data_IF_949548830290
#
_entry.id   IF_949548830290
#
_cell.length_a   1.000
_cell.length_b   1.000
_cell.length_c   1.000
_cell.angle_alpha   90.00
_cell.angle_beta   90.00
_cell.angle_gamma   90.00
#
_symmetry.space_group_name_H-M   'P 1'
#
loop_
_entity.id
_entity.type
_entity.pdbx_description
1 polymer ?
#
# COMPACT_ATOMS: atom_id res chain seq x y z
N UNK A 1 -21.40 10.48 13.40
CA UNK A 1 -20.18 8.88 13.92
C UNK A 1 -19.71 8.66 13.05
N UNK A 2 -19.48 9.39 11.94
CA UNK A 2 -18.38 9.45 10.58
C UNK A 2 -17.45 9.10 11.44
N UNK A 3 -16.91 9.88 11.95
CA UNK A 3 -14.97 9.79 12.43
C UNK A 3 -15.02 8.60 13.20
N UNK A 4 -15.80 7.80 13.65
CA UNK A 4 -16.04 6.91 14.56
C UNK A 4 -15.51 5.29 13.57
N UNK A 5 -16.68 5.65 12.11
CA UNK A 5 -16.43 4.74 11.21
C UNK A 5 -14.97 4.27 10.65
N UNK A 6 -14.28 5.72 10.70
CA UNK A 6 -13.22 5.83 9.87
C UNK A 6 -11.92 5.27 11.11
N UNK A 7 -12.56 5.70 12.02
CA UNK A 7 -11.03 5.09 13.44
C UNK A 7 -11.69 3.13 13.61
N UNK A 8 -12.68 2.78 12.81
CA UNK A 8 -13.02 1.14 12.33
C UNK A 8 -12.87 1.24 11.51
N UNK A 9 -12.17 1.78 10.55
CA UNK A 9 -11.67 0.72 8.94
C UNK A 9 -10.68 0.01 9.41
N UNK A 10 -11.03 -1.67 8.47
CA UNK A 10 -10.22 -2.62 8.63
C UNK A 10 -8.74 -1.68 7.85
N UNK A 11 -8.09 -2.33 8.39
CA UNK A 11 -6.53 -2.33 7.46
C UNK A 11 -6.35 -2.71 6.26
N UNK A 12 -7.36 -4.35 6.36
CA UNK A 12 -6.81 -5.00 4.88
C UNK A 12 -8.11 -5.05 4.46
N UNK A 13 -8.57 -4.58 3.41
CA UNK A 13 -9.51 -4.64 2.37
C UNK A 13 -9.67 -5.26 1.18
N UNK A 14 -11.05 -5.73 0.89
CA UNK A 14 -11.23 -6.47 -0.41
C UNK A 14 -11.55 -5.04 -1.40
N UNK A 15 -10.81 -5.14 -2.60
CA UNK A 15 -11.07 -3.91 -3.67
C UNK A 15 -10.75 -4.52 -4.96
N UNK A 16 -10.65 -4.16 -5.62
CA UNK A 16 -10.29 -4.75 -7.11
C UNK A 16 -8.72 -5.16 -7.29
N UNK A 17 -7.89 -4.25 -6.03
CA UNK A 17 -7.25 -5.24 -5.61
C UNK A 17 -7.26 -5.67 -3.60
N UNK A 18 -6.55 -6.51 -3.51
CA UNK A 18 -6.49 -6.59 -1.73
C UNK A 18 -5.46 -5.51 -1.65
N UNK A 19 -6.20 -4.69 -0.52
CA UNK A 19 -5.16 -3.32 -0.04
C UNK A 19 -4.80 -3.41 1.63
N UNK A 20 -3.49 -3.26 2.20
CA UNK A 20 -3.41 -3.30 3.69
C UNK A 20 -3.17 -1.67 3.38
N UNK A 21 -4.02 -1.13 4.36
CA UNK A 21 -3.83 0.52 4.77
C UNK A 21 -3.39 1.01 5.61
N UNK A 22 -1.97 1.57 5.53
CA UNK A 22 -1.63 1.63 7.18
C UNK A 22 -2.28 2.22 8.33
N UNK A 23 -1.88 2.01 9.37
CA UNK A 23 -2.51 2.15 10.58
C UNK A 23 -1.95 3.69 10.83
N UNK A 24 -2.56 4.58 11.65
CA UNK A 24 -2.59 6.04 11.98
C UNK A 24 -1.45 6.29 12.06
N UNK A 25 -0.56 5.35 13.12
CA UNK A 25 0.90 5.46 13.34
C UNK A 25 1.88 5.19 12.41
N UNK A 26 1.24 4.56 11.44
CA UNK A 26 2.24 4.13 10.15
C UNK A 26 2.48 5.33 9.02
N UNK A 27 0.58 5.68 9.14
CA UNK A 27 0.59 7.04 8.58
C UNK A 27 1.42 8.18 8.72
N UNK A 28 1.59 8.51 10.24
CA UNK A 28 2.57 9.53 10.76
C UNK A 28 3.59 9.49 10.14
N UNK A 29 4.24 8.60 10.50
CA UNK A 29 5.24 8.67 10.18
C UNK A 29 5.66 8.57 8.63
N UNK A 30 5.22 7.87 7.80
CA UNK A 30 5.37 8.42 6.19
C UNK A 30 4.82 9.62 6.00
N UNK A 31 3.34 10.40 6.79
CA UNK A 31 3.22 11.69 6.21
C UNK A 31 5.02 12.50 6.96
N UNK A 32 5.22 12.22 7.75
CA UNK A 32 6.97 13.09 7.93
C UNK A 32 7.76 13.23 7.28
N UNK A 33 7.83 11.90 6.57
CA UNK A 33 8.92 11.52 5.42
C UNK A 33 8.73 11.81 3.97
N UNK A 34 7.43 11.96 3.58
CA UNK A 34 6.84 12.72 2.67
C UNK A 34 7.03 14.12 2.21
N UNK A 35 6.74 14.76 3.41
CA UNK A 35 6.77 16.08 3.54
C UNK A 35 7.88 16.44 3.26
N UNK A 36 9.20 15.86 4.05
CA UNK A 36 10.20 16.79 3.87
C UNK A 36 10.76 16.24 2.29
N UNK A 37 10.53 14.93 1.73
CA UNK A 37 10.65 14.50 0.19
C UNK A 37 10.05 15.37 -0.50
N UNK A 38 9.16 16.37 -0.73
CA UNK A 38 8.37 16.77 -1.24
C UNK A 38 8.70 18.64 -0.93
N UNK A 39 9.48 18.61 0.19
CA UNK A 39 10.24 19.88 0.28
C UNK A 39 11.51 20.09 -0.45
N UNK A 40 11.68 18.84 -0.80
CA UNK A 40 13.45 18.78 -1.61
C UNK A 40 13.09 18.74 -3.29
N UNK A 41 11.82 18.11 -3.57
CA UNK A 41 11.31 17.46 -4.57
C UNK A 41 9.84 18.76 -4.89
N UNK A 42 10.13 19.62 -5.22
CA UNK A 42 8.88 20.53 -5.54
C UNK A 42 7.73 20.41 -6.40
N UNK A 43 8.39 19.81 -7.36
CA UNK A 43 7.46 18.93 -8.75
C UNK A 43 7.04 17.73 -8.99
N UNK A 44 7.31 17.02 -7.26
CA UNK A 44 6.17 16.29 -6.74
C UNK A 44 4.74 16.58 -6.17
N UNK A 45 3.85 15.72 -6.21
CA UNK A 45 2.69 15.66 -5.48
C UNK A 45 2.48 14.55 -4.48
N UNK A 46 1.74 15.04 -3.24
CA UNK A 46 1.85 13.69 -2.44
C UNK A 46 0.67 13.12 -2.47
N UNK A 47 0.36 11.96 -2.13
CA UNK A 47 -0.67 10.96 -2.32
C UNK A 47 -0.84 11.09 -1.33
N UNK A 48 -2.79 11.34 -1.27
CA UNK A 48 -3.21 11.34 0.03
C UNK A 48 -3.32 10.53 1.12
N UNK A 49 -3.48 10.72 2.14
CA UNK A 49 -3.24 10.09 3.41
C UNK A 49 -4.15 8.81 3.30
N UNK A 50 -5.44 8.74 3.33
CA UNK A 50 -6.53 7.58 2.48
C UNK A 50 -6.26 6.89 1.95
N UNK A 51 -5.28 8.09 0.61
CA UNK A 51 -5.09 6.67 -0.58
C UNK A 51 -3.97 6.11 -0.05
N UNK A 52 -2.94 6.11 0.76
CA UNK A 52 -2.00 5.20 1.21
C UNK A 52 -2.40 3.71 1.15
N UNK A 53 -1.44 3.17 0.99
CA UNK A 53 -1.80 1.78 0.91
C UNK A 53 -0.59 0.52 -0.02
N UNK A 54 -0.30 -0.42 0.70
CA UNK A 54 0.13 -1.77 0.16
C UNK A 54 -0.04 -2.44 -0.77
N UNK A 55 -0.13 -2.85 -1.77
CA UNK A 55 -0.71 -3.87 -2.51
C UNK A 55 -0.19 -5.30 -1.71
N UNK A 56 -1.07 -6.06 -1.35
CA UNK A 56 -1.33 -7.54 -0.51
C UNK A 56 -1.56 -8.47 -2.22
N UNK A 57 -2.13 -8.60 -3.23
CA UNK A 57 -2.28 -9.09 -4.30
C UNK A 57 -3.75 -8.40 -5.01
N UNK A 58 -3.25 -8.70 -6.84
CA UNK A 58 -3.57 -7.85 -7.59
C UNK A 58 -3.63 -8.41 -9.17
N UNK A 59 -4.08 -8.16 -9.71
CA UNK A 59 -3.60 -9.03 -11.30
C UNK A 59 -5.29 -9.72 -11.26
N UNK A 60 -4.84 -10.12 -12.92
CA UNK A 60 -5.74 -11.55 -12.91
C UNK A 60 -6.02 -12.40 -12.17
N UNK A 61 -4.99 -13.33 -11.43
CA UNK A 61 -5.74 -13.93 -10.66
C UNK A 61 -6.41 -13.42 -9.63
N UNK A 62 -5.98 -12.58 -8.69
CA UNK A 62 -7.17 -11.77 -7.82
C UNK A 62 -8.71 -11.31 -8.75
N UNK A 63 -8.54 -10.96 -9.61
CA UNK A 63 -9.78 -10.69 -10.33
C UNK A 63 -10.64 -11.86 -10.35
N UNK A 64 -10.20 -13.21 -10.83
CA UNK A 64 -11.12 -14.38 -11.00
C UNK A 64 -11.37 -14.68 -9.41
N UNK A 65 -10.79 -14.15 -8.57
CA UNK A 65 -10.41 -15.11 -6.49
C UNK A 65 -11.35 -13.98 -5.70
N UNK A 66 -11.26 -12.37 -6.32
CA UNK A 66 -11.88 -11.45 -5.38
C UNK A 66 -13.22 -12.13 -4.69
N UNK A 67 -14.34 -12.58 -5.91
CA UNK A 67 -15.51 -12.70 -5.23
C UNK A 67 -15.45 -13.15 -4.28
N UNK A 68 -14.77 -14.43 -3.93
CA UNK A 68 -15.11 -15.81 -2.86
C UNK A 68 -14.58 -14.69 -1.62
N UNK A 69 -13.88 -13.96 -1.72
CA UNK A 69 -13.63 -12.72 -0.60
C UNK A 69 -14.05 -11.85 -0.05
N UNK A 70 -15.04 -11.37 -0.88
CA UNK A 70 -16.13 -10.30 -0.94
C UNK A 70 -16.54 -10.04 0.29
N UNK A 71 -17.20 -11.13 0.90
CA UNK A 71 -17.92 -10.87 2.33
C UNK A 71 -16.72 -11.77 3.78
N UNK A 72 -15.49 -11.68 3.09
CA UNK A 72 -14.34 -12.54 4.66
C UNK A 72 -13.78 -11.44 5.34
N UNK A 73 -14.04 -11.47 6.32
CA UNK A 73 -13.59 -10.58 7.19
C UNK A 73 -12.09 -10.89 7.72
N UNK A 74 -10.80 -10.47 7.05
CA UNK A 74 -9.60 -10.70 7.05
C UNK A 74 -9.16 -10.10 8.69
N UNK A 75 -8.37 -10.84 9.46
CA UNK A 75 -7.70 -9.96 10.84
C UNK A 75 -6.77 -9.45 10.09
N UNK A 76 -5.91 -8.38 10.43
CA UNK A 76 -5.39 -7.49 10.21
C UNK A 76 -3.57 -8.13 11.06
N UNK A 77 -2.58 -7.73 10.15
CA UNK A 77 -1.22 -8.43 10.90
C UNK A 77 -1.10 -8.06 11.98
N UNK A 78 -0.37 -8.91 12.90
CA UNK A 78 -0.12 -8.84 14.12
C UNK A 78 1.15 -8.57 13.82
N UNK A 79 1.80 -7.40 13.37
CA UNK A 79 2.94 -6.69 13.28
C UNK A 79 3.01 -5.26 13.25
N UNK A 80 3.16 -4.30 13.27
CA UNK A 80 3.68 -3.12 12.64
C UNK A 80 4.56 -3.10 11.75
N UNK A 81 4.23 -2.33 10.21
CA UNK A 81 5.24 -2.39 9.42
C UNK A 81 5.73 -0.85 9.47
N UNK A 82 7.19 -1.55 9.48
CA UNK A 82 8.35 -0.47 9.04
C UNK A 82 8.53 -0.30 7.77
N UNK A 83 9.30 1.25 7.43
CA UNK A 83 9.69 1.23 6.15
C UNK A 83 11.00 2.08 5.98
N UNK A 84 11.45 1.45 4.64
CA UNK A 84 12.43 1.57 4.43
C UNK A 84 12.44 3.18 3.94
N UNK A 85 13.90 3.86 3.62
CA UNK A 85 13.97 4.96 2.89
C UNK A 85 13.10 5.28 1.37
N UNK A 86 12.72 6.49 1.12
CA UNK A 86 12.01 6.61 0.01
C UNK A 86 13.13 6.63 -1.42
N UNK A 87 12.58 5.66 -2.33
CA UNK A 87 13.29 5.66 -3.73
C UNK A 87 12.44 6.05 -4.56
N UNK A 88 13.30 6.44 -5.84
CA UNK A 88 12.57 6.96 -6.84
C UNK A 88 12.51 6.23 -7.97
N UNK A 89 11.24 6.35 -8.84
CA UNK A 89 11.40 4.92 -9.85
C UNK A 89 10.73 5.88 -11.40
N UNK A 90 10.88 5.47 -12.60
CA UNK A 90 10.92 5.90 -13.28
C UNK A 90 10.04 4.54 -14.10
N UNK A 91 8.75 5.21 -14.75
CA UNK A 91 8.53 3.55 -15.54
C UNK A 91 7.42 3.99 -16.90
N UNK A 92 6.91 3.95 -17.95
CA UNK A 92 6.63 4.29 -18.78
C UNK A 92 6.04 5.55 -18.61
N UNK A 93 6.64 6.62 -18.58
CA UNK A 93 6.34 8.28 -18.34
C UNK A 93 5.98 8.63 -17.29
N UNK A 94 5.83 7.47 -15.92
CA UNK A 94 5.48 7.59 -14.99
C UNK A 94 6.50 7.78 -13.77
N UNK A 95 6.57 8.87 -13.12
CA UNK A 95 7.66 9.19 -11.85
C UNK A 95 7.13 8.95 -10.57
N UNK A 96 7.63 7.95 -9.42
CA UNK A 96 7.36 8.07 -8.68
C UNK A 96 7.81 8.10 -7.23
N UNK A 97 7.66 8.16 -6.40
CA UNK A 97 8.78 7.89 -4.85
C UNK A 97 7.87 6.89 -4.21
N UNK A 98 8.42 5.79 -3.73
CA UNK A 98 8.06 4.75 -2.91
C UNK A 98 8.82 4.59 -1.84
N UNK A 99 8.30 3.88 -0.45
CA UNK A 99 9.05 3.55 0.67
C UNK A 99 8.40 1.99 0.37
N UNK A 100 10.00 0.75 0.43
CA UNK A 100 9.80 -0.54 0.79
C UNK A 100 9.38 -0.63 2.28
N UNK A 101 8.46 -1.78 2.31
CA UNK A 101 8.16 -2.34 3.90
C UNK A 101 9.25 -2.84 4.10
N UNK A 102 9.78 -3.18 5.47
CA UNK A 102 11.21 -3.81 5.92
C UNK A 102 10.39 -5.39 5.95
N UNK A 103 9.34 -5.76 6.33
CA UNK A 103 8.62 -7.26 6.69
C UNK A 103 8.29 -7.78 5.45
N UNK A 104 8.99 -7.86 4.51
CA UNK A 104 8.50 -8.59 3.30
C UNK A 104 8.10 -9.55 3.30
N UNK A 105 9.25 -10.54 4.36
CA UNK A 105 8.78 -11.94 4.28
C UNK A 105 7.21 -12.31 5.09
N UNK A 106 7.70 -11.41 6.27
CA UNK A 106 6.42 -11.65 7.22
C UNK A 106 5.08 -11.33 6.31
N UNK A 107 4.79 -10.13 5.62
CA UNK A 107 3.71 -9.50 4.57
C UNK A 107 3.32 -10.96 3.85
N UNK A 108 4.58 -11.64 3.00
CA UNK A 108 4.51 -12.52 2.43
C UNK A 108 3.73 -13.88 3.06
N UNK A 109 4.28 -14.23 3.96
CA UNK A 109 3.53 -15.20 4.95
C UNK A 109 2.23 -14.76 5.43
N UNK A 110 2.25 -13.81 5.93
CA UNK A 110 0.48 -13.54 6.18
C UNK A 110 -0.25 -13.29 4.86
N UNK A 111 -0.02 -13.26 3.81
CA UNK A 111 -0.69 -13.06 2.24
C UNK A 111 -0.90 -15.03 1.89
N UNK A 112 -0.17 -15.47 2.36
CA UNK A 112 -0.15 -17.30 1.72
C UNK A 112 -1.21 -17.93 2.67
N UNK A 113 -0.97 -17.20 4.43
CA UNK A 113 -1.83 -17.86 5.14
C UNK A 113 -3.21 -17.26 4.76
N UNK A 114 -3.41 -16.06 4.55
CA UNK A 114 -4.57 -15.29 4.39
C UNK A 114 -5.49 -16.22 3.09
N UNK A 115 -4.93 -16.16 1.66
CA UNK A 115 -5.72 -16.44 0.60
C UNK A 115 -5.03 -18.29 0.44
N UNK A 116 -4.75 -18.59 1.11
CA UNK A 116 -4.09 -20.37 1.03
C UNK A 116 -3.22 -20.24 -0.35
N UNK A 117 -2.75 -19.42 -0.64
CA UNK A 117 -1.97 -19.41 -2.06
C UNK A 117 -1.01 -17.47 -2.33
N UNK A 118 -0.16 -18.04 -2.65
CA UNK A 118 0.68 -16.60 -3.19
C UNK A 118 0.64 -16.63 -4.52
N UNK A 119 -0.24 -15.58 -4.86
CA UNK A 119 -0.62 -15.00 -6.24
C UNK A 119 0.42 -15.23 -7.12
N UNK A 120 1.52 -14.28 -6.37
CA UNK A 120 3.00 -13.59 -6.45
C UNK A 120 3.88 -13.53 -5.64
N UNK A 121 4.70 -14.28 -5.46
CA UNK A 121 5.49 -15.02 -4.66
C UNK A 121 6.72 -14.01 -4.90
N UNK A 122 7.06 -13.28 -5.76
CA UNK A 122 7.93 -12.34 -6.42
C UNK A 122 7.72 -10.65 -6.07
N UNK A 123 6.35 -10.48 -5.51
CA UNK A 123 5.77 -9.03 -5.46
C UNK A 123 6.84 -8.33 -4.12
N UNK A 124 6.91 -7.26 -4.45
CA UNK A 124 8.29 -6.12 -3.38
C UNK A 124 6.75 -5.37 -2.82
N UNK A 125 6.49 -5.62 -1.66
CA UNK A 125 5.74 -4.95 -0.89
C UNK A 125 6.08 -3.25 -0.42
N UNK A 126 5.29 -2.43 -0.87
CA UNK A 126 5.52 -1.35 -1.21
C UNK A 126 4.57 -0.21 -0.84
N UNK A 127 4.47 1.08 -0.61
CA UNK A 127 3.49 2.29 -0.27
C UNK A 127 3.95 3.48 -1.49
N UNK A 128 3.18 4.09 -1.95
CA UNK A 128 3.61 4.88 -3.44
C UNK A 128 3.03 6.15 -2.59
N UNK A 129 4.38 6.87 -2.01
CA UNK A 129 3.96 8.00 -1.20
C UNK A 129 3.80 9.54 -2.21
N UNK A 130 4.36 9.34 -3.22
CA UNK A 130 4.37 10.88 -3.76
C UNK A 130 4.47 10.49 -5.34
N UNK A 131 3.70 11.34 -6.15
CA UNK A 131 4.24 11.55 -8.16
C UNK A 131 4.09 12.90 -8.45
N UNK A 132 3.88 12.79 -9.76
CA UNK A 132 3.71 14.00 -10.34
C UNK A 132 2.29 14.62 -10.31
N UNK A 133 1.33 13.97 -10.27
CA UNK A 133 -0.28 14.35 -9.72
C UNK A 133 -0.73 14.30 -8.41
N UNK A 134 -0.04 13.83 -7.66
CA UNK A 134 -1.00 13.63 -6.82
C UNK A 134 -1.97 12.06 -6.27
N UNK A 135 -2.19 11.80 -7.69
CA UNK A 135 -3.38 10.42 -7.84
C UNK A 135 -2.66 9.21 -7.65
N UNK A 136 -2.80 8.38 -6.91
CA UNK A 136 -2.57 6.68 -6.65
C UNK A 136 -2.25 6.16 -7.57
N UNK A 137 -3.65 6.05 -8.86
CA UNK A 137 -3.12 5.48 -10.04
C UNK A 137 -1.97 5.92 -10.82
N UNK A 138 -1.66 6.84 -10.75
CA UNK A 138 -0.07 7.66 -11.47
C UNK A 138 0.70 7.19 -10.93
N UNK A 139 0.94 6.47 -10.12
CA UNK A 139 2.22 5.63 -9.55
C UNK A 139 2.90 4.41 -10.38
N UNK A 140 3.77 4.23 -10.50
CA UNK A 140 4.48 2.76 -11.01
C UNK A 140 4.27 1.69 -10.37
N UNK A 141 3.63 1.02 -10.44
CA UNK A 141 2.78 -0.86 -10.29
C UNK A 141 3.74 -1.14 -8.85
N UNK A 142 4.71 -1.68 -10.22
CA UNK A 142 6.00 -2.56 -10.15
C UNK A 142 7.44 -1.67 -9.49
N UNK A 143 7.84 -2.20 -8.40
CA UNK A 143 9.15 -1.52 -8.12
C UNK A 143 10.34 -2.41 -7.75
#
# INVERSE_FOLDING_TARGET
>A
MLGFKNFLKEQVEVESILKYYPSPREVKYIRSVRHKLIMKNPDMKPIGDDKLHVTLAGGPWWKKMSSKFKDVKFDDPNFQLEFEEPKKVESSGKVSWYMKVKQQRQLKDYVTDLLQSNPNPKRVFHVSIANKTGKVGDSVANV
#
